data_IF_637743523631
#
_entry.id   IF_637743523631
#
_cell.length_a   1.000
_cell.length_b   1.000
_cell.length_c   1.000
_cell.angle_alpha   90.00
_cell.angle_beta   90.00
_cell.angle_gamma   90.00
#
_symmetry.space_group_name_H-M   'P 1'
#
loop_
_entity.id
_entity.type
_entity.pdbx_description
1 polymer ?
#
# COMPACT_ATOMS: atom_id res chain seq x y z
N UNK A 1 -1.35 -34.15 -49.21
CA UNK A 1 -2.13 -32.96 -49.08
C UNK A 1 -2.09 -32.23 -47.78
N UNK A 2 -2.02 -31.44 -47.50
CA UNK A 2 -2.32 -30.40 -45.72
C UNK A 2 -3.63 -29.95 -46.08
N UNK A 3 -4.34 -30.29 -45.25
CA UNK A 3 -5.87 -30.01 -44.97
C UNK A 3 -6.18 -28.67 -43.74
N UNK A 4 -6.20 -27.78 -44.11
CA UNK A 4 -6.38 -26.44 -42.88
C UNK A 4 -7.70 -27.23 -41.67
N UNK A 5 -7.00 -27.16 -40.75
CA UNK A 5 -8.00 -27.31 -39.61
C UNK A 5 -8.26 -25.87 -38.87
N UNK A 6 -9.62 -25.78 -38.94
CA UNK A 6 -10.14 -24.23 -38.47
C UNK A 6 -11.27 -24.89 -36.57
N UNK A 7 -10.47 -24.33 -36.09
CA UNK A 7 -11.45 -24.76 -34.59
C UNK A 7 -11.69 -23.96 -34.05
N UNK A 8 -13.00 -23.42 -33.78
CA UNK A 8 -13.10 -22.50 -33.55
C UNK A 8 -13.36 -21.65 -32.38
N UNK A 9 -12.80 -21.04 -31.59
CA UNK A 9 -12.52 -20.31 -30.61
C UNK A 9 -13.72 -20.61 -29.39
N UNK A 10 -12.87 -20.90 -27.99
CA UNK A 10 -13.91 -20.89 -26.95
C UNK A 10 -14.08 -22.38 -26.24
N UNK A 11 -14.78 -22.99 -25.42
CA UNK A 11 -15.13 -23.98 -24.73
C UNK A 11 -16.72 -24.23 -24.81
N UNK A 12 -16.97 -25.24 -25.33
CA UNK A 12 -18.38 -25.88 -25.74
C UNK A 12 -18.60 -27.09 -24.14
N UNK A 13 -19.09 -26.72 -23.01
CA UNK A 13 -19.56 -27.50 -22.35
C UNK A 13 -21.11 -27.47 -22.16
N UNK A 14 -21.64 -26.90 -23.14
CA UNK A 14 -23.54 -27.33 -22.40
C UNK A 14 -23.94 -28.47 -23.51
N UNK A 15 -22.91 -29.07 -23.68
CA UNK A 15 -23.74 -30.62 -24.53
C UNK A 15 -22.87 -31.90 -24.04
N UNK A 16 -22.82 -32.96 -25.02
CA UNK A 16 -22.41 -34.47 -24.80
C UNK A 16 -20.70 -34.03 -26.01
N UNK A 17 -20.17 -35.03 -25.58
CA UNK A 17 -18.53 -34.94 -26.22
C UNK A 17 -19.04 -35.06 -27.76
N UNK A 18 -20.25 -35.73 -28.20
CA UNK A 18 -20.67 -36.23 -29.34
C UNK A 18 -20.95 -34.69 -30.14
N UNK A 19 -21.28 -33.98 -29.27
CA UNK A 19 -22.23 -32.65 -29.96
C UNK A 19 -20.61 -31.65 -30.09
N UNK A 20 -19.87 -31.59 -29.53
CA UNK A 20 -18.91 -31.20 -29.30
C UNK A 20 -17.66 -31.02 -30.12
N UNK A 21 -18.16 -31.96 -31.49
CA UNK A 21 -16.85 -32.94 -32.17
C UNK A 21 -16.56 -31.30 -32.88
N UNK A 22 -15.23 -31.47 -32.90
CA UNK A 22 -14.86 -30.05 -33.81
C UNK A 22 -14.38 -28.67 -32.88
N UNK A 23 -14.72 -29.44 -31.56
CA UNK A 23 -14.58 -28.17 -30.35
C UNK A 23 -13.73 -28.41 -29.48
N UNK A 24 -13.31 -27.58 -28.56
CA UNK A 24 -12.58 -27.24 -27.37
C UNK A 24 -13.19 -27.94 -26.39
N UNK A 25 -13.48 -29.02 -25.26
CA UNK A 25 -14.03 -29.20 -24.09
C UNK A 25 -13.87 -29.40 -23.41
N UNK A 26 -12.37 -28.70 -23.16
CA UNK A 26 -11.42 -28.60 -21.74
C UNK A 26 -10.72 -27.69 -22.29
N UNK A 27 -9.87 -26.92 -21.15
CA UNK A 27 -8.77 -26.16 -21.51
C UNK A 27 -8.91 -26.01 -20.36
N UNK A 28 -7.27 -26.05 -20.16
CA UNK A 28 -6.36 -25.05 -18.80
C UNK A 28 -5.42 -24.29 -19.13
N UNK A 29 -4.68 -23.19 -18.30
CA UNK A 29 -4.21 -22.26 -18.32
C UNK A 29 -3.90 -21.66 -19.38
N UNK A 30 -4.61 -21.83 -20.74
CA UNK A 30 -4.70 -21.15 -21.70
C UNK A 30 -6.12 -19.89 -21.72
N UNK A 31 -5.38 -19.18 -22.58
CA UNK A 31 -6.32 -18.24 -23.61
C UNK A 31 -6.85 -17.61 -24.78
N UNK A 32 -8.15 -16.96 -25.14
CA UNK A 32 -7.99 -16.81 -26.76
C UNK A 32 -7.31 -15.36 -27.37
N UNK A 33 -6.57 -15.66 -28.10
CA UNK A 33 -6.25 -14.09 -28.47
C UNK A 33 -6.42 -14.02 -30.15
N UNK A 34 -6.71 -13.31 -30.51
CA UNK A 34 -7.03 -12.88 -32.07
C UNK A 34 -7.15 -14.51 -32.71
N UNK A 35 -8.19 -15.53 -32.16
CA UNK A 35 -8.39 -16.38 -32.96
C UNK A 35 -7.58 -17.78 -32.35
N UNK A 36 -6.22 -17.44 -32.10
CA UNK A 36 -5.35 -18.24 -31.34
C UNK A 36 -5.42 -19.04 -30.09
N UNK A 37 -5.14 -20.08 -29.74
CA UNK A 37 -4.75 -20.59 -28.30
C UNK A 37 -3.55 -20.14 -27.62
N UNK A 38 -3.50 -19.41 -26.77
CA UNK A 38 -2.02 -19.26 -26.41
C UNK A 38 -2.11 -19.95 -24.61
N UNK A 39 -0.85 -19.83 -24.32
CA UNK A 39 -0.83 -20.32 -22.83
C UNK A 39 -0.84 -18.55 -22.39
N UNK A 40 -1.58 -18.87 -20.89
CA UNK A 40 -2.15 -17.97 -19.55
C UNK A 40 -0.80 -17.85 -18.94
N UNK A 41 0.11 -16.68 -19.13
CA UNK A 41 1.49 -16.59 -18.50
C UNK A 41 0.89 -17.13 -16.72
N UNK A 42 2.03 -17.60 -15.95
CA UNK A 42 1.69 -18.02 -14.95
C UNK A 42 2.15 -16.60 -13.85
N UNK A 43 1.99 -16.90 -12.90
CA UNK A 43 2.37 -15.99 -11.77
C UNK A 43 3.79 -16.48 -10.98
N UNK A 44 5.12 -15.93 -11.13
CA UNK A 44 6.50 -16.52 -11.11
C UNK A 44 6.66 -15.60 -9.66
N UNK A 45 6.99 -16.40 -8.02
CA UNK A 45 7.78 -15.72 -7.22
C UNK A 45 9.00 -14.76 -7.55
N UNK A 46 8.81 -13.97 -7.18
CA UNK A 46 9.79 -12.63 -7.37
C UNK A 46 11.28 -12.68 -6.34
N UNK A 47 10.40 -13.23 -5.17
CA UNK A 47 11.17 -13.50 -4.11
C UNK A 47 10.84 -15.15 -3.75
N UNK A 48 12.37 -15.85 -3.08
CA UNK A 48 12.67 -16.53 -2.08
C UNK A 48 12.04 -16.77 -0.36
N UNK A 49 12.43 -15.59 0.08
CA UNK A 49 12.09 -14.98 1.56
C UNK A 49 10.12 -14.68 1.33
N UNK A 50 9.63 -15.30 2.31
CA UNK A 50 8.62 -14.71 2.86
C UNK A 50 8.53 -13.86 3.51
N UNK A 51 7.80 -12.03 3.49
CA UNK A 51 7.69 -11.10 4.50
C UNK A 51 6.83 -11.59 5.87
N UNK A 52 7.49 -11.40 6.70
CA UNK A 52 6.48 -11.37 7.99
C UNK A 52 5.68 -10.45 7.97
N UNK A 53 4.30 -11.06 8.35
CA UNK A 53 2.88 -10.58 8.55
C UNK A 53 2.44 -10.50 7.20
N UNK A 54 1.03 -9.95 7.39
CA UNK A 54 0.43 -9.96 5.75
C UNK A 54 0.69 -8.17 5.35
N UNK A 55 1.12 -8.20 4.15
CA UNK A 55 1.42 -7.23 3.00
C UNK A 55 -0.05 -5.93 2.97
N UNK A 56 0.24 -4.80 3.65
CA UNK A 56 -1.19 -3.69 3.62
C UNK A 56 -0.44 -2.44 2.98
N UNK A 57 0.42 -2.37 2.26
CA UNK A 57 0.56 -1.44 1.12
C UNK A 57 1.74 -1.74 0.44
N UNK A 58 1.91 -1.18 -0.88
CA UNK A 58 3.08 -1.85 -1.60
C UNK A 58 3.38 -0.75 -2.85
N UNK A 59 4.46 -0.14 -3.07
CA UNK A 59 4.78 1.14 -4.51
C UNK A 59 6.01 0.18 -5.21
N UNK A 60 6.02 0.17 -6.29
CA UNK A 60 6.90 0.29 -6.94
C UNK A 60 7.43 1.15 -8.05
N UNK A 61 8.57 1.53 -8.15
CA UNK A 61 9.39 2.48 -8.67
C UNK A 61 10.39 2.44 -9.33
N UNK A 62 11.34 2.51 -10.20
CA UNK A 62 12.64 2.90 -10.88
C UNK A 62 13.61 3.91 -9.76
N UNK A 63 14.78 3.41 -9.97
CA UNK A 63 15.56 4.52 -9.35
C UNK A 63 16.26 5.19 -10.48
N UNK A 64 17.16 6.18 -10.13
CA UNK A 64 18.02 6.89 -11.09
C UNK A 64 18.66 6.16 -12.33
N UNK A 65 19.07 5.10 -11.76
CA UNK A 65 20.10 3.92 -12.46
C UNK A 65 19.18 3.01 -13.05
N UNK A 66 17.76 3.60 -13.10
CA UNK A 66 17.02 2.49 -13.79
C UNK A 66 16.71 1.20 -13.11
N UNK A 67 17.13 0.79 -12.09
CA UNK A 67 16.87 -0.51 -11.40
C UNK A 67 15.58 -0.38 -10.78
N UNK A 68 14.50 -1.44 -10.37
CA UNK A 68 13.51 -1.71 -9.97
C UNK A 68 13.38 -1.79 -8.69
N UNK A 69 13.10 -0.55 -7.80
CA UNK A 69 12.54 -1.06 -6.71
C UNK A 69 10.79 -1.09 -6.14
N UNK A 70 10.42 -1.96 -5.28
CA UNK A 70 9.21 -2.42 -4.42
C UNK A 70 9.75 -2.36 -3.22
N UNK A 71 9.20 -1.13 -2.50
CA UNK A 71 8.39 -1.42 -1.24
C UNK A 71 7.65 -2.08 -0.71
N UNK A 72 7.51 -2.41 0.38
CA UNK A 72 5.94 -3.78 0.63
C UNK A 72 6.26 -3.43 2.30
N UNK A 73 5.21 -2.62 2.53
CA UNK A 73 4.68 -2.39 4.32
C UNK A 73 3.81 -3.58 4.72
N UNK A 74 4.11 -4.11 5.58
CA UNK A 74 2.85 -5.06 6.77
C UNK A 74 2.39 -4.56 8.29
N UNK A 75 2.04 -5.55 8.71
CA UNK A 75 1.72 -4.93 9.91
C UNK A 75 3.04 -4.38 11.03
N UNK A 76 3.75 -4.79 10.74
CA UNK A 76 5.26 -4.70 11.60
C UNK A 76 5.96 -4.49 11.56
N UNK A 77 6.07 -4.17 9.69
CA UNK A 77 7.78 -4.22 9.23
C UNK A 77 7.69 -3.33 7.82
N UNK A 78 8.60 -2.44 7.30
CA UNK A 78 8.53 -2.62 6.08
C UNK A 78 10.17 -3.03 5.70
N UNK A 79 9.89 -3.41 4.07
CA UNK A 79 10.75 -4.22 3.12
C UNK A 79 11.02 -3.13 2.19
N UNK A 80 12.02 -3.86 1.26
CA UNK A 80 12.50 -3.33 0.03
C UNK A 80 13.06 -4.77 -0.85
N UNK A 81 12.35 -4.23 -2.01
CA UNK A 81 12.66 -5.49 -3.21
C UNK A 81 13.85 -4.94 -4.02
N UNK A 82 15.06 -4.91 -4.18
CA UNK A 82 15.93 -4.12 -4.89
C UNK A 82 16.26 -5.14 -6.29
N UNK A 83 16.10 -5.04 -7.43
CA UNK A 83 16.47 -5.79 -8.29
C UNK A 83 17.77 -6.52 -8.14
N UNK A 84 17.57 -7.69 -8.14
CA UNK A 84 19.29 -8.40 -8.31
C UNK A 84 19.66 -8.40 -7.02
N UNK A 85 19.12 -8.09 -5.98
CA UNK A 85 19.22 -8.44 -4.05
C UNK A 85 17.87 -9.38 -3.99
N UNK A 86 18.24 -10.18 -2.73
CA UNK A 86 17.25 -9.94 -1.93
C UNK A 86 16.14 -9.60 -0.97
N UNK A 87 15.32 -9.46 -0.98
CA UNK A 87 14.53 -8.61 -0.03
C UNK A 87 15.06 -8.37 1.13
N UNK A 88 15.05 -6.96 1.30
CA UNK A 88 15.73 -6.17 2.53
C UNK A 88 14.99 -5.90 4.17
N UNK A 89 14.97 -6.03 4.63
CA UNK A 89 14.17 -5.39 6.11
C UNK A 89 14.39 -3.88 6.44
N UNK A 90 14.08 -2.89 6.04
CA UNK A 90 14.24 -1.59 6.22
C UNK A 90 13.03 -0.68 7.17
N UNK A 91 12.85 -1.62 8.11
CA UNK A 91 12.18 -0.92 8.85
C UNK A 91 12.36 -0.39 10.20
N UNK A 92 12.02 1.29 9.97
CA UNK A 92 12.83 2.26 11.03
C UNK A 92 13.13 1.70 12.26
N UNK A 93 13.76 2.45 13.07
CA UNK A 93 14.20 1.99 14.45
C UNK A 93 12.18 2.54 15.38
N UNK A 94 11.75 1.78 16.29
CA UNK A 94 10.91 2.08 16.95
C UNK A 94 9.82 2.43 16.38
N UNK A 95 8.93 1.85 15.11
CA UNK A 95 8.08 2.17 14.32
C UNK A 95 6.82 1.44 15.32
N UNK A 96 5.62 1.89 15.75
CA UNK A 96 4.69 0.81 16.27
C UNK A 96 3.81 -0.21 15.34
N UNK A 97 4.25 -1.18 16.11
CA UNK A 97 3.47 -2.53 15.57
C UNK A 97 2.00 -2.48 15.48
N UNK A 98 1.34 -2.70 13.76
CA UNK A 98 0.17 -2.05 13.77
C UNK A 98 -1.05 -3.33 14.30
N UNK A 99 -1.99 -3.77 13.28
CA UNK A 99 -3.12 -4.71 13.54
C UNK A 99 -2.99 -5.06 12.38
N UNK A 100 -3.53 -6.63 12.31
CA UNK A 100 -3.79 -7.24 11.02
C UNK A 100 -5.64 -7.66 11.05
N UNK A 101 -6.29 -7.02 11.99
CA UNK A 101 -7.64 -6.69 12.10
C UNK A 101 -8.13 -5.63 12.26
N UNK A 102 -9.23 -5.52 12.05
CA UNK A 102 -9.82 -3.84 12.76
C UNK A 102 -10.39 -4.83 13.98
N UNK A 103 -10.65 -4.05 14.90
CA UNK A 103 -11.03 -4.10 16.30
C UNK A 103 -11.90 -2.83 16.44
N UNK A 104 -13.44 -3.26 16.53
CA UNK A 104 -14.79 -2.62 17.26
C UNK A 104 -14.61 -2.71 18.88
N UNK A 105 -14.43 -1.76 19.60
CA UNK A 105 -14.41 -1.23 21.10
C UNK A 105 -15.62 -0.89 21.29
N UNK A 106 -16.22 -1.01 20.48
CA UNK A 106 -17.91 -0.46 20.34
C UNK A 106 -19.42 -1.64 20.44
N UNK A 107 -20.00 -1.98 21.59
CA UNK A 107 -21.25 -2.22 21.57
C UNK A 107 -20.80 -3.45 22.67
N UNK A 108 -21.97 -4.35 22.44
CA UNK A 108 -22.76 -5.41 23.33
C UNK A 108 -21.71 -6.52 22.61
N UNK A 109 -20.91 -7.31 23.45
CA UNK A 109 -19.78 -8.42 23.33
C UNK A 109 -18.35 -7.87 23.24
N UNK A 110 -18.47 -6.36 22.71
CA UNK A 110 -16.74 -5.71 22.88
C UNK A 110 -15.94 -5.72 23.79
N UNK A 111 -14.77 -6.19 23.49
CA UNK A 111 -13.92 -6.39 24.81
C UNK A 111 -14.14 -7.59 25.55
N UNK A 112 -13.10 -8.14 26.57
CA UNK A 112 -13.86 -8.97 27.65
C UNK A 112 -14.49 -8.99 28.49
N UNK A 113 -15.00 -10.69 28.63
CA UNK A 113 -16.02 -10.38 29.55
C UNK A 113 -15.40 -10.52 31.10
N UNK A 114 -16.02 -9.79 31.94
CA UNK A 114 -15.83 -9.13 33.01
C UNK A 114 -14.74 -8.36 33.40
N UNK A 115 -14.38 -7.68 32.66
CA UNK A 115 -12.96 -6.77 32.31
C UNK A 115 -13.34 -5.32 33.33
N UNK A 116 -14.73 -4.88 33.40
CA UNK A 116 -14.93 -3.23 34.31
C UNK A 116 -15.76 -3.92 34.88
N UNK A 117 -16.17 -3.15 35.79
CA UNK A 117 -16.73 -3.62 37.48
C UNK A 117 -17.98 -3.47 37.36
N UNK A 118 -19.51 -4.20 38.13
CA UNK A 118 -20.50 -3.71 37.60
C UNK A 118 -20.72 -2.26 38.30
N UNK A 119 -21.39 -2.03 36.81
CA UNK A 119 -22.28 -0.53 37.42
C UNK A 119 -21.44 0.71 36.56
N UNK A 120 -19.78 0.70 36.24
CA UNK A 120 -19.37 1.36 35.77
C UNK A 120 -19.48 1.43 33.97
N UNK A 121 -19.75 2.28 33.83
CA UNK A 121 -20.19 2.36 32.28
C UNK A 121 -18.62 2.24 31.73
N UNK A 122 -18.45 1.66 30.90
CA UNK A 122 -17.47 1.22 29.75
C UNK A 122 -16.77 2.67 29.18
N UNK A 123 -15.63 2.76 28.79
CA UNK A 123 -14.86 3.63 28.75
C UNK A 123 -15.63 3.90 27.19
N UNK A 124 -15.61 5.45 26.83
CA UNK A 124 -16.83 6.11 25.67
C UNK A 124 -15.30 6.26 24.64
N UNK A 125 -14.67 4.60 24.16
CA UNK A 125 -14.13 4.68 23.51
C UNK A 125 -14.68 4.36 21.95
N UNK A 126 -15.22 5.41 21.47
CA UNK A 126 -16.49 5.40 20.44
C UNK A 126 -14.94 4.77 19.38
N UNK A 127 -14.14 4.57 19.28
CA UNK A 127 -12.96 3.94 18.13
C UNK A 127 -12.97 2.70 17.33
N UNK A 128 -13.13 2.66 16.31
CA UNK A 128 -13.58 1.86 15.65
C UNK A 128 -12.03 2.27 15.12
N UNK A 129 -10.95 0.88 15.52
CA UNK A 129 -9.28 1.18 15.18
C UNK A 129 -9.44 0.40 14.18
N UNK A 130 -8.77 1.27 12.62
CA UNK A 130 -8.87 0.45 11.18
C UNK A 130 -7.39 -0.48 11.66
N UNK A 131 -7.57 -1.34 10.54
CA UNK A 131 -6.26 -2.08 10.28
C UNK A 131 -5.25 -1.05 9.89
N UNK A 132 -3.83 -1.94 10.05
CA UNK A 132 -2.73 -1.38 9.64
C UNK A 132 -3.09 -0.80 7.98
N UNK A 133 -2.71 0.20 7.46
CA UNK A 133 -2.55 0.63 6.37
C UNK A 133 -1.53 1.19 5.97
N UNK A 134 -0.79 0.92 4.23
CA UNK A 134 0.35 2.29 4.08
C UNK A 134 0.32 3.19 3.44
N UNK A 135 0.70 4.82 3.20
CA UNK A 135 0.51 5.01 2.15
C UNK A 135 2.28 4.85 1.43
N UNK A 136 2.50 4.71 0.52
CA UNK A 136 4.33 4.49 0.31
C UNK A 136 4.05 5.19 -1.08
N UNK A 137 4.95 6.71 -1.37
CA UNK A 137 5.47 7.28 -2.98
C UNK A 137 6.86 7.23 -3.07
N UNK A 138 7.40 7.47 -3.72
CA UNK A 138 8.63 8.00 -4.50
C UNK A 138 9.30 9.89 -4.12
N UNK A 139 9.68 9.86 -4.04
CA UNK A 139 10.53 11.58 -3.82
C UNK A 139 12.05 11.40 -4.36
N UNK A 140 11.83 11.10 -5.93
CA UNK A 140 13.12 10.91 -6.53
C UNK A 140 13.51 9.44 -6.48
N UNK A 141 14.37 8.87 -6.05
CA UNK A 141 14.91 8.06 -5.76
C UNK A 141 14.62 7.20 -4.61
N UNK A 142 14.44 8.19 -3.31
CA UNK A 142 13.77 7.67 -2.18
C UNK A 142 12.57 7.45 -1.89
N UNK A 143 11.87 6.47 -1.15
CA UNK A 143 10.48 6.51 -0.55
C UNK A 143 10.47 7.21 0.74
N UNK A 144 9.36 7.75 0.49
CA UNK A 144 8.72 7.95 1.48
C UNK A 144 7.00 7.38 1.96
N UNK A 145 7.47 7.10 3.24
CA UNK A 145 6.35 5.59 3.79
C UNK A 145 5.50 6.44 4.50
N UNK A 146 4.35 6.34 5.32
CA UNK A 146 3.57 6.76 6.74
C UNK A 146 2.71 5.03 6.55
N UNK A 147 2.76 5.10 7.61
CA UNK A 147 1.66 3.73 8.66
C UNK A 147 0.46 4.84 9.00
N UNK A 148 -0.70 4.17 9.44
CA UNK A 148 -1.62 4.77 9.96
C UNK A 148 -1.67 4.23 11.48
N UNK A 149 -0.87 3.17 11.44
CA UNK A 149 -0.72 2.93 13.00
C UNK A 149 0.00 4.14 13.50
N UNK A 150 1.08 5.04 13.59
CA UNK A 150 1.36 6.22 14.37
C UNK A 150 1.71 7.26 13.92
N UNK A 151 1.44 7.22 12.11
CA UNK A 151 0.98 8.19 11.24
C UNK A 151 2.67 9.48 10.95
N UNK A 152 3.72 8.60 11.56
CA UNK A 152 5.01 9.22 11.63
C UNK A 152 5.05 9.45 9.80
N UNK A 153 5.73 9.77 9.10
CA UNK A 153 6.27 10.06 8.09
C UNK A 153 7.73 9.45 7.65
N UNK A 154 8.07 8.36 7.45
CA UNK A 154 9.79 7.63 7.04
C UNK A 154 10.25 7.41 5.70
N UNK A 155 11.30 8.15 6.04
CA UNK A 155 11.95 8.07 4.93
C UNK A 155 13.73 7.39 4.36
N UNK A 156 13.08 6.70 3.20
CA UNK A 156 14.17 5.43 3.15
C UNK A 156 14.68 5.85 1.52
N UNK A 157 16.07 6.27 2.28
CA UNK A 157 17.55 7.11 1.21
C UNK A 157 17.58 6.10 0.03
N UNK A 158 17.19 5.34 -0.19
CA UNK A 158 17.44 4.10 -1.93
C UNK A 158 18.61 3.02 -1.33
N UNK A 159 19.07 2.85 0.00
CA UNK A 159 20.23 1.97 0.18
C UNK A 159 19.64 1.03 1.15
N UNK A 160 19.70 -0.57 0.24
CA UNK A 160 19.05 -1.73 0.99
C UNK A 160 20.13 -2.40 2.17
N UNK A 161 20.93 -1.44 2.86
CA UNK A 161 21.99 -1.87 3.79
C UNK A 161 21.35 -1.05 4.72
N UNK A 162 20.65 0.20 4.88
CA UNK A 162 20.26 1.20 5.44
C UNK A 162 18.29 1.08 6.25
N UNK A 163 18.25 1.12 6.84
CA UNK A 163 16.37 1.54 7.75
C UNK A 163 16.39 2.59 6.90
N UNK A 164 14.97 2.70 6.90
CA UNK A 164 14.40 4.41 6.86
C UNK A 164 14.41 4.73 8.61
N UNK A 165 14.10 6.48 7.83
CA UNK A 165 13.98 7.03 9.39
C UNK A 165 13.00 7.92 9.08
N UNK A 166 12.39 8.17 10.68
CA UNK A 166 12.02 9.61 10.27
C UNK A 166 12.04 10.51 9.82
N UNK A 167 11.42 11.09 9.09
CA UNK A 167 11.34 12.32 8.04
C UNK A 167 11.52 13.32 9.16
N UNK A 168 12.48 14.23 9.66
CA UNK A 168 12.81 15.50 10.17
C UNK A 168 11.75 16.76 9.53
N UNK A 169 11.08 17.14 11.09
CA UNK A 169 10.20 18.14 10.78
C UNK A 169 9.21 18.13 10.18
N UNK A 170 8.73 16.67 9.33
CA UNK A 170 6.86 16.38 9.27
C UNK A 170 6.20 16.45 10.37
N UNK A 171 5.22 16.29 9.92
CA UNK A 171 3.81 16.65 11.00
C UNK A 171 3.82 15.09 11.32
N UNK A 172 2.99 14.93 12.60
CA UNK A 172 2.88 13.14 12.91
C UNK A 172 1.28 13.32 13.31
N UNK A 173 1.24 11.87 13.42
CA UNK A 173 -0.06 11.57 13.52
C UNK A 173 -0.89 11.85 12.58
N UNK A 174 -0.43 11.61 11.08
CA UNK A 174 -0.93 11.44 9.79
C UNK A 174 -1.18 10.67 8.98
N UNK A 175 -2.81 10.53 8.41
CA UNK A 175 -3.38 9.28 7.72
C UNK A 175 -2.61 8.73 6.45
N UNK A 176 -1.69 9.36 5.81
CA UNK A 176 -1.25 8.89 4.72
C UNK A 176 0.12 9.90 4.43
N UNK A 177 0.56 9.62 3.50
CA UNK A 177 1.21 10.38 2.57
C UNK A 177 1.28 10.50 1.57
N UNK A 178 1.70 11.10 0.11
CA UNK A 178 1.75 11.33 -1.44
C UNK A 178 2.86 12.26 -1.72
N UNK A 179 3.62 11.93 -3.09
CA UNK A 179 4.01 13.27 -3.29
C UNK A 179 3.65 13.18 -5.00
N UNK A 180 3.57 15.03 -4.73
CA UNK A 180 3.34 15.49 -6.24
C UNK A 180 4.54 15.57 -7.23
N UNK A 181 4.35 15.81 -8.78
CA UNK A 181 5.47 15.50 -9.59
C UNK A 181 6.28 16.96 -9.86
N UNK A 182 5.47 18.22 -8.61
CA UNK A 182 6.80 19.16 -8.93
C UNK A 182 7.42 18.62 -7.02
N UNK A 183 7.69 17.63 -6.83
CA UNK A 183 8.04 17.05 -5.61
C UNK A 183 7.92 17.55 -4.65
N UNK A 184 6.85 17.87 -4.07
CA UNK A 184 6.55 18.42 -2.61
C UNK A 184 5.48 17.18 -2.11
N UNK A 185 6.32 16.85 -1.03
CA UNK A 185 5.60 16.03 0.11
C UNK A 185 4.64 16.33 0.84
N UNK A 186 3.36 15.79 0.56
CA UNK A 186 1.95 16.04 1.28
C UNK A 186 1.55 14.96 1.92
N UNK A 187 1.04 15.54 3.11
CA UNK A 187 0.63 14.72 4.56
C UNK A 187 -0.91 14.99 4.15
N UNK A 188 -2.05 13.96 4.52
CA UNK A 188 -3.19 13.48 4.53
C UNK A 188 -3.78 13.80 6.02
N UNK A 189 -4.15 14.64 6.72
CA UNK A 189 -4.78 14.43 8.08
C UNK A 189 -3.42 14.72 8.85
N UNK A 190 -3.06 15.73 8.58
CA UNK A 190 -1.87 16.27 9.51
C UNK A 190 -1.98 16.90 10.53
N UNK A 191 -1.12 16.43 11.55
CA UNK A 191 -0.99 16.66 12.79
C UNK A 191 -1.97 16.02 13.64
N UNK A 192 -3.08 15.32 13.34
CA UNK A 192 -4.07 14.56 14.15
C UNK A 192 -5.35 15.27 13.75
N UNK A 193 -5.18 16.23 12.76
CA UNK A 193 -6.31 17.29 12.30
C UNK A 193 -6.78 16.27 10.61
N UNK A 194 -8.22 15.55 10.93
CA UNK A 194 -8.56 14.35 9.48
C UNK A 194 -8.75 15.18 8.41
N UNK A 195 -8.73 16.70 8.27
CA UNK A 195 -9.29 17.32 7.03
C UNK A 195 -7.83 18.54 6.86
N UNK A 196 -6.69 18.52 7.35
CA UNK A 196 -5.86 19.28 7.34
C UNK A 196 -5.10 18.38 6.51
N UNK A 197 -4.48 18.82 4.87
CA UNK A 197 -3.71 18.68 3.93
C UNK A 197 -1.98 19.40 4.37
N UNK A 198 -0.97 19.34 4.69
CA UNK A 198 0.15 19.93 4.74
C UNK A 198 1.27 19.31 3.81
N UNK A 199 1.90 20.03 3.45
CA UNK A 199 3.42 19.75 2.20
C UNK A 199 4.57 20.55 2.63
N UNK A 200 5.32 19.94 2.08
CA UNK A 200 6.24 20.48 2.58
C UNK A 200 7.12 21.48 1.39
N UNK A 201 8.45 21.90 1.48
CA UNK A 201 8.77 22.82 -0.04
C UNK A 201 9.15 22.13 -0.53
N UNK A 202 9.44 22.85 -1.96
CA UNK A 202 9.43 22.32 -3.21
C UNK A 202 11.04 21.78 -3.75
N UNK A 203 10.80 20.16 -3.66
CA UNK A 203 12.50 19.66 -3.15
C UNK A 203 13.07 19.69 -1.78
N UNK A 204 12.21 19.72 -0.92
CA UNK A 204 12.60 20.11 0.35
C UNK A 204 12.10 19.50 1.23
N UNK A 205 12.01 17.68 1.50
CA UNK A 205 11.34 17.40 1.94
C UNK A 205 11.66 17.35 3.83
N UNK A 206 11.98 17.78 3.86
CA UNK A 206 12.33 18.17 5.46
C UNK A 206 11.80 19.93 5.70
N UNK A 207 11.25 20.73 5.07
CA UNK A 207 11.21 21.76 5.24
C UNK A 207 9.70 21.64 5.32
N UNK A 208 8.75 22.52 6.51
CA UNK A 208 7.43 22.45 6.80
C UNK A 208 7.03 23.32 7.04
N UNK A 209 7.50 24.29 7.34
CA UNK A 209 6.80 25.57 8.12
C UNK A 209 6.60 26.47 7.03
N UNK A 210 5.47 27.07 6.70
CA UNK A 210 5.47 28.37 6.16
C UNK A 210 6.23 29.25 5.98
N UNK A 211 6.79 30.13 5.39
CA UNK A 211 7.63 30.78 5.33
C UNK A 211 7.72 32.00 3.51
N UNK A 212 7.82 33.55 3.94
CA UNK A 212 7.98 34.07 2.80
C UNK A 212 9.42 33.37 2.11
N UNK A 213 9.91 32.79 2.16
CA UNK A 213 11.03 32.41 1.00
C UNK A 213 10.87 30.54 0.51
N UNK A 214 9.74 30.49 0.92
CA UNK A 214 9.91 28.63 0.51
C UNK A 214 8.18 28.73 0.35
N UNK A 215 7.57 27.43 0.00
CA UNK A 215 6.65 27.01 -0.69
C UNK A 215 5.71 26.29 0.12
N UNK A 216 6.15 25.90 1.22
CA UNK A 216 5.83 25.04 2.53
C UNK A 216 4.40 26.03 2.52
N UNK A 217 3.24 24.83 2.81
CA UNK A 217 1.92 25.73 3.28
C UNK A 217 0.81 24.15 4.47
N UNK A 218 0.08 24.46 4.46
CA UNK A 218 -1.02 23.51 4.89
C UNK A 218 -2.48 24.44 4.74
N UNK A 219 -3.48 23.48 4.15
CA UNK A 219 -4.72 23.48 4.20
C UNK A 219 -5.75 23.02 4.91
N UNK A 220 -7.04 23.51 5.25
CA UNK A 220 -7.67 22.52 6.37
C UNK A 220 -8.81 22.53 4.86
N UNK A 221 -9.45 21.21 4.81
CA UNK A 221 -10.78 21.03 3.53
C UNK A 221 -12.09 21.61 4.36
N UNK A 222 -13.18 22.05 3.79
CA UNK A 222 -14.01 22.68 4.42
C UNK A 222 -15.14 21.55 4.79
N UNK A 223 -14.56 20.19 4.82
CA UNK A 223 -15.74 18.92 4.77
C UNK A 223 -15.75 18.61 5.77
N UNK A 224 -17.22 17.91 6.78
CA UNK A 224 -17.16 17.28 7.62
C UNK A 224 -16.59 15.35 7.29
N UNK A 225 -15.41 15.20 7.93
CA UNK A 225 -15.49 13.73 7.69
C UNK A 225 -13.45 13.61 8.23
N UNK A 226 -12.56 12.15 6.99
CA UNK A 226 -11.88 12.10 7.24
C UNK A 226 -11.25 12.29 5.57
N UNK A 227 -9.94 12.51 5.43
CA UNK A 227 -9.17 13.01 4.29
C UNK A 227 -8.72 11.33 4.45
N UNK A 228 -9.19 10.27 3.35
CA UNK A 228 -8.62 8.72 3.34
C UNK A 228 -7.50 8.65 2.69
N UNK A 229 -7.31 8.79 1.17
CA UNK A 229 -6.48 8.97 0.07
C UNK A 229 -6.61 10.18 -0.47
N UNK A 230 -5.69 10.31 -0.93
CA UNK A 230 -5.18 11.04 -2.29
C UNK A 230 -4.67 10.58 -3.31
N UNK A 231 -4.64 11.33 -4.49
CA UNK A 231 -3.83 10.81 -5.95
C UNK A 231 -3.32 12.06 -6.09
N UNK A 232 -2.28 11.77 -7.25
CA UNK A 232 -1.39 13.06 -7.91
C UNK A 232 -1.67 12.51 -9.25
#
# INVERSE_FOLDING_TARGET
MLIKLEIPPGLYKNGTEYQAAGRWTDANLVRWFENTLRPIGGWQTMSSTQFNDVARGMHGYFDNSNNRRVIVGTTSNLYVYAEGVSQSNITPSGIVTGRNDAASQIGYGAQLYGEHAYGVARPDNEQYDPVTTWTIDNFGEDAVCSATTDGKIYIWENNPSAVATVLTNAPTSNQGVLVTDERFVMCLGAGGNPRKVQWSDQEAATVWTPASTNAAGSLEVASDGKIRAGIV
#
